data_IF_764467198879
#
_entry.id   IF_764467198879
#
_cell.length_a   1.000
_cell.length_b   1.000
_cell.length_c   1.000
_cell.angle_alpha   90.00
_cell.angle_beta   90.00
_cell.angle_gamma   90.00
#
_symmetry.space_group_name_H-M   'P 1'
#
loop_
_entity.id
_entity.type
_entity.pdbx_description
1 polymer ?
#
# COMPACT_ATOMS: atom_id res chain seq x y z
N UNK A 1 -14.16 -6.86 27.90
CA UNK A 1 -12.21 -7.39 27.23
C UNK A 1 -12.98 -9.17 26.87
N UNK A 2 -11.74 -9.29 26.07
CA UNK A 2 -12.26 -10.85 25.47
C UNK A 2 -11.59 -11.94 26.50
N UNK A 3 -12.12 -12.74 26.21
CA UNK A 3 -11.87 -14.19 27.15
C UNK A 3 -10.14 -14.13 26.46
N UNK A 4 -10.30 -14.36 24.91
CA UNK A 4 -8.74 -14.92 24.47
C UNK A 4 -8.72 -13.87 23.25
N UNK A 5 -7.79 -13.61 22.47
CA UNK A 5 -7.31 -12.79 21.80
C UNK A 5 -6.14 -14.07 21.04
N UNK A 6 -6.46 -14.33 19.55
CA UNK A 6 -5.58 -14.72 18.73
C UNK A 6 -5.21 -14.09 17.93
N UNK A 7 -3.72 -14.12 17.52
CA UNK A 7 -2.95 -13.50 16.41
C UNK A 7 -2.76 -14.62 15.34
N UNK A 8 -3.47 -14.99 14.35
CA UNK A 8 -3.19 -15.66 13.98
C UNK A 8 -1.85 -16.68 12.66
N UNK A 9 -1.58 -15.31 12.74
CA UNK A 9 0.32 -15.10 12.13
C UNK A 9 0.70 -14.06 12.07
N UNK A 10 1.98 -13.21 12.00
CA UNK A 10 2.79 -12.72 12.00
C UNK A 10 1.84 -11.30 11.93
N UNK A 11 1.71 -10.40 12.56
CA UNK A 11 0.94 -9.28 12.62
C UNK A 11 1.66 -7.72 12.95
N UNK A 12 2.63 -7.94 12.67
CA UNK A 12 3.66 -6.31 12.74
C UNK A 12 3.78 -5.73 14.22
N UNK A 13 2.87 -6.12 15.33
CA UNK A 13 2.92 -5.22 16.50
C UNK A 13 4.07 -5.31 17.05
N UNK A 14 4.25 -4.19 17.56
CA UNK A 14 5.61 -4.33 18.27
C UNK A 14 5.84 -4.95 19.68
N UNK A 15 6.92 -4.87 20.73
CA UNK A 15 6.50 -5.50 21.55
C UNK A 15 5.66 -4.64 22.67
N UNK A 16 6.07 -3.48 23.04
CA UNK A 16 4.97 -2.78 23.90
C UNK A 16 2.93 -2.99 23.29
N UNK A 17 3.74 -2.90 21.95
CA UNK A 17 1.65 -3.18 21.34
C UNK A 17 0.97 -4.76 21.83
N UNK A 18 2.03 -5.95 21.69
CA UNK A 18 1.71 -6.85 21.77
C UNK A 18 1.30 -7.12 23.73
N UNK A 19 2.40 -6.11 24.58
CA UNK A 19 2.15 -6.48 26.32
C UNK A 19 0.40 -5.79 26.07
N UNK A 20 0.57 -4.51 25.76
CA UNK A 20 -0.82 -4.01 25.41
C UNK A 20 -2.16 -4.61 25.50
N UNK A 21 -2.37 -5.69 24.68
CA UNK A 21 -3.11 -6.52 24.04
C UNK A 21 -4.34 -7.06 25.35
N UNK A 22 -2.93 -7.70 26.57
CA UNK A 22 -3.11 -8.43 28.17
C UNK A 22 -4.43 -7.17 28.73
N UNK A 23 -4.36 -5.95 28.30
CA UNK A 23 -5.45 -5.32 28.67
C UNK A 23 -6.21 -5.58 28.28
N UNK A 24 -6.80 -5.86 27.49
CA UNK A 24 -8.31 -5.98 26.75
C UNK A 24 -8.43 -7.92 26.47
N UNK A 25 -7.84 -8.58 26.98
CA UNK A 25 -7.77 -10.16 26.50
C UNK A 25 -7.80 -11.03 28.22
N UNK A 26 -7.84 -11.76 28.62
CA UNK A 26 -7.53 -13.12 29.72
C UNK A 26 -6.70 -13.80 29.14
N UNK A 27 -6.58 -14.03 27.99
CA UNK A 27 -5.70 -15.03 27.08
C UNK A 27 -5.40 -14.30 26.35
N UNK A 28 -3.83 -14.07 25.79
CA UNK A 28 -3.48 -13.89 24.54
C UNK A 28 -2.43 -14.93 24.08
N UNK A 29 -2.36 -15.22 22.46
CA UNK A 29 -1.70 -16.05 21.63
C UNK A 29 -1.34 -15.82 20.29
N UNK A 30 -0.29 -15.43 20.37
CA UNK A 30 0.62 -15.05 19.05
C UNK A 30 1.30 -15.84 18.13
N UNK A 31 1.18 -16.24 17.12
CA UNK A 31 1.73 -17.26 15.72
C UNK A 31 2.77 -16.35 15.28
N UNK A 32 4.10 -17.24 15.25
CA UNK A 32 5.20 -16.48 14.71
C UNK A 32 5.39 -16.65 13.31
N UNK A 33 4.23 -17.58 12.30
CA UNK A 33 4.38 -18.16 11.14
C UNK A 33 2.75 -17.60 10.71
N UNK A 34 2.99 -17.89 9.30
CA UNK A 34 1.57 -18.02 8.59
C UNK A 34 1.32 -19.23 8.29
N UNK A 35 -0.21 -19.61 8.41
CA UNK A 35 -0.84 -21.25 9.30
C UNK A 35 -0.76 -21.06 7.20
N UNK A 36 -0.58 -22.97 7.37
CA UNK A 36 -0.38 -23.60 5.92
C UNK A 36 -1.64 -23.42 5.23
N UNK A 37 -2.97 -23.52 5.65
CA UNK A 37 -4.11 -24.33 5.33
C UNK A 37 -5.50 -23.75 5.77
N UNK A 38 -6.45 -23.66 5.30
CA UNK A 38 -7.96 -22.86 6.60
C UNK A 38 -8.01 -23.94 7.92
N UNK A 39 -7.50 -25.25 8.23
CA UNK A 39 -7.95 -26.08 8.57
C UNK A 39 -6.69 -25.85 9.87
N UNK A 40 -5.96 -25.21 9.73
CA UNK A 40 -4.53 -25.02 10.54
C UNK A 40 -5.17 -23.15 11.04
N UNK A 41 -5.57 -22.37 10.13
CA UNK A 41 -6.63 -21.38 10.43
C UNK A 41 -7.66 -21.53 11.82
N UNK A 42 -8.28 -22.74 11.43
CA UNK A 42 -9.51 -22.85 12.02
C UNK A 42 -8.79 -23.09 13.43
N UNK A 43 -7.73 -24.09 13.53
CA UNK A 43 -7.20 -25.03 14.85
C UNK A 43 -6.53 -23.83 15.74
N UNK A 44 -6.00 -22.73 14.79
CA UNK A 44 -5.31 -21.18 15.67
C UNK A 44 -6.32 -20.69 16.08
N UNK A 45 -7.39 -20.27 15.75
CA UNK A 45 -8.43 -19.79 16.29
C UNK A 45 -9.00 -20.18 17.87
N UNK A 46 -9.82 -21.94 17.17
CA UNK A 46 -9.62 -22.31 18.66
C UNK A 46 -11.18 -21.59 19.32
N UNK A 47 -11.08 -21.27 20.39
CA UNK A 47 -12.64 -21.17 21.35
C UNK A 47 -12.44 -19.31 21.69
N UNK A 48 -11.10 -18.87 20.32
CA UNK A 48 -10.92 -17.09 20.64
C UNK A 48 -12.48 -16.20 20.17
N UNK A 49 -12.40 -15.59 20.78
CA UNK A 49 -13.32 -14.47 21.00
C UNK A 49 -13.21 -13.10 20.17
N UNK A 50 -11.91 -12.41 20.04
CA UNK A 50 -10.70 -11.87 19.78
C UNK A 50 -10.03 -12.24 18.28
N UNK A 51 -9.86 -11.76 16.98
CA UNK A 51 -8.94 -12.71 16.30
C UNK A 51 -8.12 -11.22 15.50
N UNK A 52 -6.86 -11.26 15.72
CA UNK A 52 -5.98 -11.28 14.70
C UNK A 52 -4.95 -11.33 13.63
N UNK A 53 -5.30 -10.71 12.32
CA UNK A 53 -5.01 -11.51 11.10
C UNK A 53 -4.18 -10.09 10.55
N UNK A 54 -3.52 -10.34 9.61
CA UNK A 54 -2.34 -9.32 8.70
C UNK A 54 -2.95 -10.29 6.86
N UNK A 55 -2.28 -9.42 6.17
CA UNK A 55 -2.58 -9.34 4.52
C UNK A 55 -2.22 -11.24 3.88
N UNK A 56 -1.75 -12.01 4.90
CA UNK A 56 -1.08 -13.10 4.00
C UNK A 56 -2.30 -14.51 3.97
N UNK A 57 -2.90 -14.49 5.55
CA UNK A 57 -3.96 -14.97 5.52
C UNK A 57 -5.08 -14.87 4.85
N UNK A 58 -6.61 -15.30 4.52
CA UNK A 58 -7.88 -15.09 4.24
C UNK A 58 -8.38 -16.10 5.25
N UNK A 59 -9.55 -15.16 5.78
CA UNK A 59 -10.61 -15.45 6.55
C UNK A 59 -11.68 -15.30 5.60
N UNK A 60 -12.43 -17.14 5.16
CA UNK A 60 -13.31 -17.30 4.39
C UNK A 60 -14.57 -17.52 5.23
N UNK A 61 -16.07 -16.99 4.70
CA UNK A 61 -17.23 -17.77 5.34
C UNK A 61 -16.98 -19.10 6.08
N UNK A 62 -16.27 -20.09 5.68
CA UNK A 62 -16.58 -21.69 6.14
C UNK A 62 -15.23 -21.57 7.67
N UNK A 63 -14.16 -20.45 7.66
CA UNK A 63 -13.70 -20.37 8.97
C UNK A 63 -14.54 -19.64 9.71
N UNK A 64 -15.40 -18.70 9.31
CA UNK A 64 -16.30 -17.90 10.33
C UNK A 64 -17.37 -18.94 10.78
N UNK A 65 -17.74 -19.84 10.20
CA UNK A 65 -18.99 -20.74 10.39
C UNK A 65 -18.40 -21.91 11.24
N UNK A 66 -17.05 -21.81 11.05
CA UNK A 66 -16.26 -23.46 12.23
C UNK A 66 -15.90 -22.77 13.30
N UNK A 67 -15.57 -21.13 13.49
CA UNK A 67 -15.44 -20.59 14.61
C UNK A 67 -16.91 -19.73 15.10
N UNK A 68 -17.15 -20.13 15.65
CA UNK A 68 -18.81 -19.58 16.24
C UNK A 68 -18.42 -18.30 17.38
N UNK A 69 -17.54 -18.36 17.87
CA UNK A 69 -16.95 -17.83 19.63
C UNK A 69 -16.53 -16.64 18.92
N UNK A 70 -16.15 -15.85 17.84
CA UNK A 70 -15.64 -15.25 16.74
C UNK A 70 -16.57 -13.45 17.06
N UNK A 71 -16.32 -12.47 18.02
CA UNK A 71 -17.01 -11.32 18.04
C UNK A 71 -16.44 -10.10 17.50
N UNK A 72 -15.30 -10.48 16.72
CA UNK A 72 -13.75 -9.07 16.45
C UNK A 72 -12.75 -9.66 15.94
N UNK A 73 -12.89 -8.77 14.53
CA UNK A 73 -11.78 -9.53 13.60
C UNK A 73 -10.95 -8.37 13.71
N UNK A 74 -9.83 -7.71 14.11
CA UNK A 74 -8.82 -6.97 14.07
C UNK A 74 -7.68 -7.37 12.30
N UNK A 75 -7.72 -6.82 11.50
CA UNK A 75 -6.89 -6.63 10.08
C UNK A 75 -5.84 -5.65 10.88
N UNK A 76 -4.59 -6.18 10.83
CA UNK A 76 -3.45 -5.64 11.16
C UNK A 76 -2.78 -4.99 9.96
N UNK A 77 -3.46 -4.64 9.02
CA UNK A 77 -3.66 -4.40 7.49
C UNK A 77 -4.18 -3.64 7.03
N UNK A 78 -4.15 -3.39 5.55
CA UNK A 78 -4.88 -1.75 4.80
C UNK A 78 -6.53 -2.49 4.47
N UNK A 79 -7.17 -2.14 4.92
CA UNK A 79 -8.71 -1.92 4.50
C UNK A 79 -9.36 -0.64 4.39
N UNK A 80 -9.49 -0.97 2.96
CA UNK A 80 -9.91 0.29 1.95
C UNK A 80 -11.44 0.19 1.79
N UNK A 81 -11.99 -1.28 1.32
CA UNK A 81 -13.32 -1.59 0.89
C UNK A 81 -13.56 -2.81 1.31
N UNK A 82 -14.54 -3.31 1.42
CA UNK A 82 -14.55 -4.90 1.93
C UNK A 82 -14.17 -5.79 0.67
N UNK A 83 -13.98 -5.41 -0.52
CA UNK A 83 -13.57 -5.56 -1.66
C UNK A 83 -11.84 -5.88 -1.55
N UNK A 84 -11.47 -5.08 -1.04
CA UNK A 84 -10.02 -5.46 -0.59
C UNK A 84 -9.30 -5.91 1.08
N UNK A 85 -10.40 -6.75 1.21
CA UNK A 85 -10.42 -7.40 2.59
C UNK A 85 -10.05 -8.42 2.23
N UNK A 86 -9.46 -9.58 3.14
CA UNK A 86 -8.86 -10.67 3.12
C UNK A 86 -9.43 -11.08 4.00
N UNK A 87 -10.72 -11.09 4.70
CA UNK A 87 -11.68 -11.11 5.53
C UNK A 87 -12.84 -11.16 4.63
N UNK A 88 -14.14 -12.20 4.92
CA UNK A 88 -15.34 -12.26 3.80
C UNK A 88 -16.31 -11.13 5.31
N UNK A 89 -16.43 -9.95 4.78
CA UNK A 89 -17.02 -8.73 5.21
C UNK A 89 -18.56 -9.08 5.29
N UNK A 90 -18.85 -9.58 4.32
CA UNK A 90 -20.77 -10.26 4.14
C UNK A 90 -20.81 -11.27 5.69
N UNK A 91 -20.07 -12.68 5.64
CA UNK A 91 -20.45 -13.74 6.24
C UNK A 91 -20.29 -12.69 7.91
N UNK A 92 -19.37 -12.19 7.97
CA UNK A 92 -18.60 -11.47 8.98
C UNK A 92 -19.94 -10.92 9.70
N UNK A 93 -20.39 -9.90 8.82
CA UNK A 93 -21.81 -9.18 9.11
C UNK A 93 -23.18 -9.63 9.62
N UNK A 94 -23.47 -11.26 8.75
CA UNK A 94 -24.57 -11.83 8.60
C UNK A 94 -24.76 -12.79 10.54
N UNK A 95 -23.20 -12.80 10.66
CA UNK A 95 -22.49 -13.38 12.38
C UNK A 95 -22.84 -11.97 13.52
N UNK A 96 -22.64 -10.85 13.01
CA UNK A 96 -23.15 -9.76 14.05
C UNK A 96 -21.44 -10.16 14.53
N UNK A 97 -20.18 -10.00 13.73
CA UNK A 97 -18.59 -9.96 13.66
C UNK A 97 -18.36 -8.67 13.24
N UNK A 98 -17.74 -8.03 14.03
CA UNK A 98 -17.06 -6.46 14.16
C UNK A 98 -15.90 -6.84 13.32
N UNK A 99 -15.85 -5.91 12.13
CA UNK A 99 -14.28 -6.05 11.21
C UNK A 99 -13.47 -4.69 11.40
N UNK A 100 -12.26 -4.59 11.71
CA UNK A 100 -11.93 -3.23 11.76
C UNK A 100 -10.37 -3.32 11.00
N UNK A 101 -10.33 -2.99 9.98
CA UNK A 101 -9.02 -2.88 9.50
C UNK A 101 -8.15 -1.60 9.94
N UNK A 102 -6.65 -1.28 9.64
CA UNK A 102 -6.52 0.26 9.69
C UNK A 102 -5.92 0.89 8.43
N UNK A 103 -5.52 1.56 8.23
CA UNK A 103 -5.02 2.78 7.31
C UNK A 103 -3.89 3.81 7.94
N UNK A 104 -3.30 4.27 6.96
CA UNK A 104 -2.50 5.23 7.10
C UNK A 104 -1.41 4.97 8.13
N UNK A 105 -0.56 3.73 7.87
CA UNK A 105 0.32 4.14 8.79
C UNK A 105 2.21 3.74 7.94
N UNK A 106 2.08 3.22 6.68
CA UNK A 106 3.15 3.16 5.93
C UNK A 106 3.49 4.18 5.17
N UNK A 107 2.53 5.11 4.92
CA UNK A 107 3.25 6.27 4.13
C UNK A 107 4.60 7.26 3.92
N UNK A 108 4.94 7.52 5.09
CA UNK A 108 5.91 8.43 5.25
C UNK A 108 7.20 7.77 4.59
N UNK A 109 7.56 6.06 4.98
CA UNK A 109 8.52 5.46 4.45
C UNK A 109 8.35 5.27 2.78
N UNK A 110 7.12 5.37 2.15
CA UNK A 110 6.51 5.40 0.98
C UNK A 110 7.28 6.94 0.43
N UNK A 111 6.85 7.63 0.96
CA UNK A 111 7.41 8.79 0.47
C UNK A 111 9.12 9.18 0.56
N UNK A 112 9.62 8.73 1.68
CA UNK A 112 11.16 8.63 1.58
C UNK A 112 11.82 8.38 0.69
N UNK A 113 11.28 6.60 0.29
CA UNK A 113 11.74 6.02 -0.87
C UNK A 113 11.52 6.60 -1.89
N UNK A 114 10.93 7.06 -2.62
CA UNK A 114 10.53 7.82 -3.78
C UNK A 114 11.34 8.98 -4.07
N UNK A 115 11.43 9.94 -2.99
CA UNK A 115 12.04 10.45 -2.81
C UNK A 115 13.52 10.64 -3.09
N UNK A 116 14.58 9.25 -2.62
CA UNK A 116 15.21 8.73 -2.47
C UNK A 116 15.64 8.54 -3.87
N UNK A 117 14.89 7.03 -4.43
CA UNK A 117 15.11 7.00 -5.71
C UNK A 117 15.33 8.20 -6.76
N UNK A 118 13.94 8.47 -6.90
CA UNK A 118 14.11 9.98 -8.00
C UNK A 118 15.49 11.06 -7.47
N UNK A 119 15.79 11.12 -6.70
CA UNK A 119 16.69 12.46 -6.54
C UNK A 119 18.48 11.14 -7.38
N UNK A 120 18.44 10.09 -6.38
CA UNK A 120 19.70 9.17 -6.71
C UNK A 120 20.05 9.50 -8.32
N UNK A 121 18.38 8.91 -9.23
CA UNK A 121 18.28 8.73 -10.32
C UNK A 121 18.58 10.21 -10.88
N UNK A 122 18.39 10.90 -11.06
CA UNK A 122 18.22 12.12 -11.24
C UNK A 122 19.78 12.64 -11.43
N UNK A 123 20.69 12.55 -10.17
CA UNK A 123 21.96 12.55 -10.09
C UNK A 123 22.96 12.00 -10.44
N UNK A 124 22.23 10.79 -10.80
CA UNK A 124 23.42 9.63 -10.85
C UNK A 124 24.25 9.15 -9.85
N UNK A 125 23.71 9.24 -8.61
CA UNK A 125 24.25 8.43 -7.01
C UNK A 125 24.12 7.45 -7.06
N UNK A 126 24.20 6.42 -8.20
CA UNK A 126 24.00 5.25 -8.19
C UNK A 126 24.64 4.18 -9.19
N UNK A 127 25.03 5.29 -10.30
CA UNK A 127 25.58 4.58 -11.81
C UNK A 127 24.86 4.88 -12.67
N UNK A 128 23.44 4.59 -12.83
CA UNK A 128 22.62 5.21 -13.38
C UNK A 128 22.14 6.65 -13.65
N UNK A 129 22.01 7.08 -14.83
CA UNK A 129 21.56 8.55 -14.74
C UNK A 129 20.59 8.93 -15.51
N UNK A 130 19.45 9.55 -15.46
CA UNK A 130 18.54 9.57 -16.43
C UNK A 130 18.93 10.54 -17.30
N UNK A 131 19.48 11.43 -17.52
CA UNK A 131 19.96 12.49 -18.82
C UNK A 131 21.18 12.58 -18.75
N UNK A 132 22.05 13.27 -19.80
CA UNK A 132 23.51 13.27 -19.98
C UNK A 132 24.23 14.28 -18.78
N UNK A 133 23.40 14.86 -18.27
CA UNK A 133 23.56 15.92 -17.48
C UNK A 133 22.35 15.57 -16.27
N UNK A 134 23.13 15.98 -14.67
CA UNK A 134 22.10 15.91 -13.36
C UNK A 134 20.95 16.72 -13.49
N UNK A 135 20.34 16.21 -13.37
CA UNK A 135 18.44 17.20 -13.24
C UNK A 135 18.56 17.48 -12.05
N UNK A 136 17.96 18.69 -11.40
CA UNK A 136 17.33 19.03 -10.36
C UNK A 136 15.57 18.92 -10.25
N UNK A 137 15.45 18.22 -9.14
CA UNK A 137 13.75 18.36 -8.72
C UNK A 137 13.02 19.69 -9.04
N UNK A 138 14.18 21.11 -9.47
CA UNK A 138 13.53 22.12 -9.60
C UNK A 138 12.79 22.63 -10.43
N UNK A 139 11.44 22.69 -10.92
CA UNK A 139 10.69 22.81 -12.28
C UNK A 139 10.80 21.79 -12.91
N UNK A 140 11.19 20.42 -12.17
CA UNK A 140 10.25 19.17 -12.87
C UNK A 140 9.30 19.15 -12.71
N UNK A 141 9.00 18.51 -13.88
CA UNK A 141 7.19 18.63 -14.67
C UNK A 141 6.70 17.24 -13.80
N UNK A 142 6.48 17.20 -12.60
CA UNK A 142 5.35 15.51 -11.95
C UNK A 142 4.11 15.50 -11.99
N UNK A 143 3.41 14.19 -12.68
CA UNK A 143 2.22 14.38 -12.36
C UNK A 143 2.25 13.29 -11.56
N UNK A 144 1.12 13.17 -10.33
CA UNK A 144 0.85 12.69 -9.28
C UNK A 144 -0.88 11.55 -9.68
N UNK A 145 -0.90 10.15 -10.26
CA UNK A 145 -2.08 9.86 -10.59
C UNK A 145 -2.87 9.11 -9.35
N UNK A 146 -3.97 9.90 -8.60
CA UNK A 146 -4.44 8.92 -7.17
C UNK A 146 -3.55 9.82 -6.51
N UNK A 147 -4.81 10.95 -6.09
CA UNK A 147 -4.41 12.11 -4.82
C UNK A 147 -4.82 11.86 -3.76
N UNK A 148 -4.17 10.84 -3.03
CA UNK A 148 -5.13 10.15 -1.60
C UNK A 148 -3.59 10.57 -0.42
N UNK A 149 -3.17 9.69 0.21
CA UNK A 149 -2.66 10.18 1.30
C UNK A 149 -1.27 9.71 1.06
N UNK A 150 -0.68 8.82 0.64
CA UNK A 150 0.20 8.67 -0.21
C UNK A 150 0.65 9.86 -0.92
N UNK A 151 -0.13 9.86 -2.00
CA UNK A 151 0.32 10.97 -3.43
C UNK A 151 0.19 12.23 -3.17
N UNK A 152 -0.60 12.65 -1.52
CA UNK A 152 -0.29 14.52 -1.00
C UNK A 152 0.60 14.39 -0.39
N UNK A 153 1.53 13.36 0.70
CA UNK A 153 2.24 13.31 1.07
C UNK A 153 3.92 13.45 0.13
N UNK A 154 3.84 12.75 -1.16
CA UNK A 154 4.86 12.71 -2.03
C UNK A 154 4.48 14.54 -2.77
N UNK A 155 3.29 15.28 -2.88
CA UNK A 155 3.31 16.44 -3.99
C UNK A 155 4.25 17.28 -2.52
N UNK A 156 3.53 16.74 -1.38
CA UNK A 156 4.23 18.16 -0.32
C UNK A 156 5.44 17.87 -0.35
N UNK A 157 6.10 17.01 -0.13
CA UNK A 157 7.69 16.83 -0.22
C UNK A 157 8.58 17.44 -1.70
N UNK A 158 7.83 17.13 -2.85
CA UNK A 158 8.23 17.36 -4.14
C UNK A 158 7.91 19.17 -4.32
N UNK A 159 7.02 19.88 -3.56
CA UNK A 159 6.59 21.02 -3.67
C UNK A 159 7.90 21.72 -3.18
N UNK A 160 7.91 21.30 -1.64
CA UNK A 160 9.42 22.18 -0.98
C UNK A 160 10.33 21.91 -1.74
N UNK A 161 10.92 21.15 -3.04
CA UNK A 161 12.11 20.91 -3.63
C UNK A 161 12.18 21.42 -5.03
N UNK A 162 10.44 22.16 -5.19
CA UNK A 162 10.29 23.79 -6.70
C UNK A 162 9.67 22.18 -7.49
N UNK A 163 9.48 21.27 -7.21
CA UNK A 163 8.67 20.58 -8.69
C UNK A 163 7.33 21.49 -9.05
N UNK A 164 6.88 20.99 -10.46
CA UNK A 164 5.89 21.55 -11.16
C UNK A 164 5.21 20.16 -10.74
N UNK A 165 3.65 20.67 -10.45
CA UNK A 165 2.86 19.12 -9.78
C UNK A 165 1.75 19.60 -10.46
N UNK A 166 1.46 18.19 -11.14
CA UNK A 166 0.02 18.30 -12.14
C UNK A 166 -0.38 16.85 -10.94
N UNK A 167 -1.72 16.80 -11.01
CA UNK A 167 -2.42 15.32 -10.41
C UNK A 167 -3.34 15.34 -11.08
N UNK A 168 -3.84 13.84 -10.72
CA UNK A 168 -5.41 13.76 -11.31
C UNK A 168 -5.81 12.77 -10.74
N UNK A 169 -6.82 12.56 -10.31
CA UNK A 169 -7.68 11.55 -9.31
C UNK A 169 -9.02 11.55 -9.80
N UNK A 170 -10.02 10.53 -9.23
CA UNK A 170 -11.50 10.48 -9.81
C UNK A 170 -12.03 11.81 -9.02
N UNK A 171 -12.01 12.07 -8.05
CA UNK A 171 -12.41 13.22 -7.13
C UNK A 171 -11.15 14.48 -7.64
N UNK A 172 -11.80 15.33 -7.86
CA UNK A 172 -11.04 16.43 -7.66
C UNK A 172 -10.86 17.44 -6.34
N UNK A 173 -9.32 18.04 -5.92
CA UNK A 173 -9.13 18.20 -4.28
C UNK A 173 -9.02 19.78 -4.35
N UNK A 174 -9.74 20.27 -4.56
CA UNK A 174 -9.81 22.14 -4.31
C UNK A 174 -8.80 22.85 -3.64
N UNK A 175 -8.60 22.14 -2.31
CA UNK A 175 -7.69 22.19 -0.97
C UNK A 175 -6.29 22.19 -1.68
N UNK A 176 -5.97 20.88 -2.18
CA UNK A 176 -4.11 20.83 -2.76
C UNK A 176 -4.43 21.66 -4.09
N UNK A 177 -5.51 22.56 -4.93
CA UNK A 177 -5.39 22.83 -6.18
C UNK A 177 -5.01 24.28 -5.63
N UNK A 178 -5.47 24.98 -4.36
CA UNK A 178 -5.54 26.22 -3.68
C UNK A 178 -3.68 26.35 -3.35
N UNK A 179 -3.04 25.15 -3.21
CA UNK A 179 -1.75 25.26 -2.81
C UNK A 179 -0.69 25.24 -3.94
N UNK A 180 -1.33 25.31 -5.43
CA UNK A 180 -0.78 25.22 -6.29
C UNK A 180 -0.29 24.00 -7.13
N UNK A 181 -0.99 22.84 -6.89
CA UNK A 181 -1.43 21.48 -7.22
C UNK A 181 -2.23 21.92 -8.63
N UNK A 182 -1.59 21.59 -9.90
CA UNK A 182 -2.34 21.69 -11.19
C UNK A 182 -3.45 20.52 -11.18
N UNK A 183 -4.85 20.15 -11.08
CA UNK A 183 -5.23 19.28 -11.90
C UNK A 183 -5.38 19.02 -13.46
N UNK A 184 -5.14 17.89 -13.73
CA UNK A 184 -5.11 17.98 -15.23
C UNK A 184 -5.98 16.23 -15.36
N UNK A 185 -6.55 16.33 -16.31
CA UNK A 185 -7.32 15.14 -16.74
C UNK A 185 -5.83 14.40 -17.47
N UNK A 186 -6.07 12.48 -17.58
CA UNK A 186 -5.21 12.31 -17.21
C UNK A 186 -4.53 11.92 -18.91
N UNK A 187 -5.25 12.01 -19.72
CA UNK A 187 -4.52 12.08 -21.08
C UNK A 187 -4.08 13.21 -21.45
N UNK A 188 -4.22 14.65 -20.71
CA UNK A 188 -3.70 15.91 -20.59
C UNK A 188 -2.14 15.84 -19.60
N UNK A 189 -2.39 15.07 -18.54
CA UNK A 189 -1.03 15.30 -17.61
C UNK A 189 -0.25 14.22 -18.23
N UNK A 190 -0.52 13.16 -18.59
CA UNK A 190 0.40 11.89 -18.81
C UNK A 190 1.74 12.92 -20.41
N UNK A 191 1.17 13.07 -20.77
CA UNK A 191 2.37 14.08 -21.96
C UNK A 191 3.03 15.27 -21.54
N UNK A 192 2.77 15.46 -20.55
CA UNK A 192 3.13 16.70 -19.97
C UNK A 192 4.38 16.47 -18.68
N UNK A 193 3.60 15.40 -18.08
CA UNK A 193 4.60 14.75 -17.17
C UNK A 193 6.14 14.42 -17.36
N UNK A 194 6.98 14.50 -16.96
CA UNK A 194 8.38 14.14 -17.06
C UNK A 194 8.67 12.39 -16.10
N UNK A 195 7.76 12.61 -14.85
CA UNK A 195 7.98 11.91 -13.92
C UNK A 195 6.43 11.51 -13.20
N UNK A 196 6.48 10.57 -13.25
CA UNK A 196 4.79 10.10 -12.93
C UNK A 196 4.83 8.92 -12.01
N UNK A 197 3.80 9.50 -10.70
CA UNK A 197 3.93 8.44 -9.21
C UNK A 197 2.63 7.69 -9.79
N UNK A 198 2.19 6.96 -9.56
CA UNK A 198 1.13 5.74 -10.01
C UNK A 198 0.76 5.70 -8.09
N UNK A 199 -0.38 6.46 -7.73
CA UNK A 199 -0.51 6.18 -6.34
C UNK A 199 -1.90 5.68 -5.83
N UNK A 200 -2.35 4.61 -6.61
CA UNK A 200 -3.33 4.07 -6.73
C UNK A 200 -3.89 2.96 -5.61
N UNK A 201 -5.19 2.78 -5.38
CA UNK A 201 -5.09 1.92 -4.22
C UNK A 201 -5.14 0.02 -5.05
N UNK A 202 -5.03 -0.46 -4.39
CA UNK A 202 -4.89 -2.34 -4.31
C UNK A 202 -6.18 -2.62 -4.98
N UNK A 203 -5.72 -3.15 -6.65
CA UNK A 203 -6.66 -4.47 -7.38
C UNK A 203 -6.79 -2.74 -8.46
N UNK A 204 -6.70 -1.51 -8.60
CA UNK A 204 -7.03 -0.56 -9.43
C UNK A 204 -5.50 -0.30 -10.79
N UNK A 205 -6.30 -0.84 -11.76
CA UNK A 205 -5.15 -1.29 -13.41
C UNK A 205 -5.93 0.38 -13.61
N UNK A 206 -4.92 0.71 -14.28
CA UNK A 206 -5.30 1.99 -15.15
C UNK A 206 -4.48 2.66 -16.09
N UNK A 207 -2.90 2.31 -15.82
CA UNK A 207 -2.13 2.18 -17.32
C UNK A 207 -2.22 1.04 -18.08
N UNK A 208 -2.90 1.44 -19.37
CA UNK A 208 -2.90 0.12 -20.57
C UNK A 208 -1.87 0.71 -21.47
N UNK A 209 -2.24 0.20 -22.92
CA UNK A 209 -1.32 0.78 -24.16
C UNK A 209 -1.48 2.17 -24.47
N UNK A 210 -3.12 2.97 -24.24
CA UNK A 210 -3.56 4.28 -24.82
C UNK A 210 -2.34 5.21 -23.63
N UNK A 211 -2.78 4.74 -22.22
CA UNK A 211 -1.85 5.65 -21.16
C UNK A 211 -0.61 5.92 -21.51
N UNK A 212 0.44 4.01 -21.92
CA UNK A 212 1.76 4.27 -21.59
C UNK A 212 1.78 4.88 -23.32
N UNK A 213 1.40 5.17 -24.32
CA UNK A 213 1.46 6.02 -25.59
C UNK A 213 1.44 7.49 -25.26
N UNK A 214 0.76 7.79 -24.72
CA UNK A 214 0.44 9.28 -23.85
C UNK A 214 1.48 9.34 -22.87
N UNK A 215 1.82 8.59 -22.09
CA UNK A 215 2.89 9.19 -21.64
C UNK A 215 4.19 9.36 -21.99
N UNK A 216 4.27 8.11 -23.34
CA UNK A 216 5.31 8.43 -24.19
C UNK A 216 6.85 8.08 -23.77
N UNK A 217 8.02 8.77 -24.01
CA UNK A 217 9.68 8.08 -24.16
C UNK A 217 10.38 9.17 -23.02
N UNK A 218 11.17 8.60 -22.53
CA UNK A 218 12.11 9.39 -21.44
C UNK A 218 11.57 9.62 -20.59
N UNK A 219 10.91 8.80 -20.00
CA UNK A 219 9.98 8.80 -18.39
C UNK A 219 10.29 8.18 -17.56
N UNK A 220 9.95 8.84 -16.27
CA UNK A 220 10.20 8.19 -15.28
C UNK A 220 9.00 7.68 -14.80
N UNK A 221 8.53 6.57 -14.25
CA UNK A 221 7.11 5.83 -13.13
C UNK A 221 7.90 5.48 -12.10
N UNK A 222 6.54 5.61 -10.96
CA UNK A 222 6.94 5.30 -9.85
C UNK A 222 5.60 4.43 -9.49
N UNK A 223 5.99 3.42 -9.37
CA UNK A 223 4.26 2.42 -9.01
C UNK A 223 4.64 2.21 -7.50
N UNK A 224 3.78 3.28 -6.46
CA UNK A 224 3.60 3.04 -4.96
C UNK A 224 2.67 2.16 -4.79
N UNK A 225 1.69 1.62 -5.48
CA UNK A 225 0.39 1.22 -5.59
C UNK A 225 1.26 -0.14 -4.74
N UNK A 226 -0.33 -1.20 -3.82
CA UNK A 226 -0.30 -2.05 -3.44
C UNK A 226 -0.47 -3.19 -4.76
N UNK A 227 0.50 -3.72 -5.27
CA UNK A 227 0.32 -4.51 -6.64
C UNK A 227 0.47 -3.65 -7.52
N UNK A 228 0.69 -4.08 -9.16
CA UNK A 228 0.32 -3.73 -10.37
C UNK A 228 -0.79 -2.33 -10.23
N UNK A 229 -0.84 -1.04 -10.87
CA UNK A 229 -1.06 -0.24 -11.27
C UNK A 229 -1.47 0.07 -12.91
N UNK A 230 -0.75 -0.86 -13.43
CA UNK A 230 -0.67 -1.68 -15.25
C UNK A 230 -1.04 -2.75 -15.79
N UNK A 231 -1.07 -2.60 -17.15
CA UNK A 231 -1.35 -3.82 -17.69
C UNK A 231 -0.15 -4.08 -17.77
N UNK A 232 0.36 -5.73 -17.67
CA UNK A 232 1.73 -6.07 -17.48
C UNK A 232 2.54 -6.39 -19.02
N UNK A 233 1.47 -6.53 -20.34
CA UNK A 233 2.13 -6.15 -21.72
C UNK A 233 2.35 -4.76 -22.18
N UNK A 234 1.28 -3.80 -21.71
CA UNK A 234 1.62 -2.32 -21.89
C UNK A 234 2.75 -1.73 -21.30
N UNK A 235 3.08 -2.44 -20.10
CA UNK A 235 4.07 -1.74 -19.24
C UNK A 235 5.75 -2.63 -20.21
N UNK A 236 5.69 -3.50 -20.65
CA UNK A 236 6.63 -3.99 -21.32
C UNK A 236 6.59 -3.87 -22.50
N UNK A 237 6.05 -3.59 -23.57
CA UNK A 237 6.57 -2.66 -24.35
C UNK A 237 6.81 -1.34 -24.66
N UNK A 238 6.14 -0.56 -23.67
CA UNK A 238 6.62 1.17 -22.94
C UNK A 238 8.55 0.80 -22.52
N UNK A 239 9.00 -0.17 -21.58
CA UNK A 239 10.11 -0.30 -21.49
C UNK A 239 10.77 -0.49 -22.48
N UNK A 240 10.55 -1.52 -23.24
CA UNK A 240 11.26 -2.20 -24.44
C UNK A 240 11.84 -0.95 -25.58
N UNK A 241 11.24 0.78 -25.74
CA UNK A 241 11.70 1.11 -26.09
C UNK A 241 13.20 2.06 -25.68
N UNK A 242 13.48 1.47 -24.56
CA UNK A 242 14.93 1.44 -23.85
C UNK A 242 15.61 2.69 -23.49
N UNK A 243 14.52 3.98 -23.11
CA UNK A 243 14.46 4.89 -23.02
C UNK A 243 13.71 6.08 -21.79
N UNK A 244 13.43 4.38 -21.30
CA UNK A 244 11.75 4.43 -19.69
C UNK A 244 12.50 3.99 -18.72
N UNK A 245 12.10 4.62 -17.34
CA UNK A 245 12.48 3.67 -16.50
C UNK A 245 11.17 3.69 -15.43
N UNK A 246 11.25 2.02 -14.72
CA UNK A 246 9.98 1.90 -13.89
C UNK A 246 10.33 1.67 -12.83
N UNK A 247 9.91 2.39 -11.83
CA UNK A 247 10.53 2.20 -10.41
C UNK A 247 9.55 1.34 -9.30
N UNK A 248 10.09 0.68 -8.01
CA UNK A 248 8.99 -0.21 -7.29
C UNK A 248 9.45 -0.85 -6.12
N UNK A 249 8.88 -0.43 -4.95
CA UNK A 249 9.77 -1.19 -4.15
C UNK A 249 9.63 -2.58 -3.67
N UNK A 250 8.71 -2.97 -4.46
CA UNK A 250 8.40 -4.90 -4.31
C UNK A 250 8.22 -5.15 -5.44
N UNK A 251 8.08 -6.65 -5.58
CA UNK A 251 8.31 -7.48 -6.38
C UNK A 251 6.81 -7.45 -7.05
N UNK A 252 5.69 -7.91 -6.57
CA UNK A 252 4.42 -7.33 -6.50
C UNK A 252 3.70 -6.40 -6.97
N UNK A 253 4.09 -5.04 -7.07
CA UNK A 253 3.78 -3.93 -8.10
C UNK A 253 4.37 -3.79 -9.33
N UNK A 254 4.99 -4.88 -9.36
CA UNK A 254 5.46 -4.99 -11.32
C UNK A 254 4.45 -5.80 -11.35
N UNK A 255 3.83 -6.87 -11.08
CA UNK A 255 2.78 -7.93 -11.16
C UNK A 255 2.79 -8.76 -11.80
N UNK A 256 4.33 -9.05 -12.00
CA UNK A 256 4.84 -10.34 -13.41
C UNK A 256 5.16 -11.79 -12.26
N UNK A 257 4.30 -13.00 -12.60
CA UNK A 257 4.58 -13.77 -11.81
C UNK A 257 5.28 -14.98 -12.52
N UNK A 258 6.09 -14.34 -13.55
CA UNK A 258 7.50 -15.00 -13.93
C UNK A 258 8.39 -14.34 -13.75
N UNK A 259 8.55 -13.64 -12.70
CA UNK A 259 9.81 -12.94 -12.36
C UNK A 259 10.50 -12.35 -13.27
N UNK A 260 10.34 -12.39 -14.88
CA UNK A 260 11.17 -12.06 -16.21
C UNK A 260 11.06 -9.99 -16.18
N UNK A 261 9.92 -10.13 -16.22
CA UNK A 261 10.27 -8.11 -15.97
C UNK A 261 11.04 -7.40 -14.88
N UNK A 262 11.04 -8.82 -13.56
CA UNK A 262 12.18 -7.53 -12.49
C UNK A 262 13.72 -7.80 -13.28
N UNK A 263 13.73 -8.73 -14.27
CA UNK A 263 15.39 -8.27 -14.64
C UNK A 263 15.58 -7.40 -15.44
N UNK A 264 14.24 -6.84 -16.24
CA UNK A 264 14.16 -5.85 -17.67
C UNK A 264 15.44 -4.84 -16.70
N UNK A 265 16.51 -3.99 -17.90
CA UNK A 265 17.56 -3.36 -17.22
C UNK A 265 16.93 -1.51 -16.82
N UNK A 266 15.63 -1.84 -16.95
CA UNK A 266 14.61 -0.42 -16.80
C UNK A 266 13.65 -0.36 -15.95
N UNK A 267 13.67 -1.27 -14.99
CA UNK A 267 12.95 -1.64 -14.12
C UNK A 267 13.85 -1.58 -12.78
N UNK A 268 13.75 -0.61 -11.26
CA UNK A 268 13.99 -0.86 -10.43
C UNK A 268 13.65 -1.35 -9.39
N UNK A 269 13.48 -2.46 -9.04
CA UNK A 269 12.96 -2.87 -7.72
C UNK A 269 13.92 -3.11 -6.82
N UNK A 270 13.43 -2.78 -5.58
CA UNK A 270 14.53 -3.01 -4.16
C UNK A 270 13.86 -4.14 -3.45
N UNK A 271 12.83 -4.62 -3.70
CA UNK A 271 12.49 -6.23 -3.17
C UNK A 271 12.45 -6.34 -1.93
N UNK A 272 12.02 -4.82 -1.54
CA UNK A 272 11.54 -4.85 0.07
C UNK A 272 10.51 -3.65 0.27
N UNK A 273 9.46 -4.08 0.82
CA UNK A 273 8.45 -2.70 1.01
C UNK A 273 8.69 -1.58 1.91
N UNK A 274 8.66 -0.02 0.91
CA UNK A 274 9.02 1.01 1.59
C UNK A 274 8.36 1.26 2.88
N UNK A 275 7.06 0.94 3.20
CA UNK A 275 6.03 1.42 4.09
C UNK A 275 5.78 0.50 5.23
N UNK A 276 7.31 -0.52 5.01
CA UNK A 276 7.92 -1.55 6.25
C UNK A 276 8.85 -0.77 7.35
N UNK A 277 8.53 0.01 8.17
CA UNK A 277 9.76 0.72 9.20
C UNK A 277 9.24 0.95 10.22
N UNK A 278 10.02 1.20 11.35
CA UNK A 278 10.08 1.01 12.90
C UNK A 278 8.66 1.75 13.25
N UNK A 279 9.11 3.07 12.93
CA UNK A 279 7.43 3.85 13.03
C UNK A 279 6.15 3.57 12.43
N UNK A 280 6.22 2.83 11.28
CA UNK A 280 5.20 2.66 10.75
C UNK A 280 4.57 1.43 11.03
N UNK A 281 5.25 0.30 12.25
CA UNK A 281 4.76 -0.14 12.91
C UNK A 281 4.20 -0.01 14.51
N UNK A 282 4.84 0.96 14.65
CA UNK A 282 4.53 1.76 16.12
C UNK A 282 3.17 2.48 15.51
N UNK A 283 3.09 3.25 14.67
CA UNK A 283 1.54 3.40 14.22
C UNK A 283 0.72 2.76 13.62
N UNK A 284 0.88 1.50 13.48
CA UNK A 284 0.12 0.37 13.08
C UNK A 284 -0.59 -0.38 14.66
N UNK A 285 0.54 -0.35 15.30
CA UNK A 285 0.06 -0.98 16.94
C UNK A 285 -0.88 -0.03 17.43
N UNK A 286 -0.84 1.54 17.72
CA UNK A 286 -1.39 2.11 17.84
C UNK A 286 -3.02 1.83 17.45
N UNK A 287 -3.06 2.30 16.51
CA UNK A 287 -4.46 1.88 15.05
C UNK A 287 -4.91 0.24 15.79
N UNK A 288 -4.44 -0.19 15.96
CA UNK A 288 -4.87 -1.43 15.88
C UNK A 288 -5.46 -1.94 17.78
N UNK A 289 -4.97 -1.19 18.48
CA UNK A 289 -5.09 -0.97 19.84
C UNK A 289 -6.03 -0.08 20.19
N UNK A 290 -6.22 0.98 19.39
CA UNK A 290 -7.62 2.09 19.20
C UNK A 290 -8.76 1.11 18.62
N UNK A 291 -8.97 0.77 17.23
CA UNK A 291 -10.07 -0.45 17.07
C UNK A 291 -10.34 -1.38 18.19
N UNK A 292 -9.47 -1.91 18.79
CA UNK A 292 -10.00 -2.81 20.05
C UNK A 292 -10.80 -2.04 21.02
N UNK A 293 -10.06 -1.14 21.53
CA UNK A 293 -11.07 0.26 22.16
C UNK A 293 -12.29 0.51 21.72
N UNK A 294 -12.17 0.93 20.47
CA UNK A 294 -13.73 1.50 19.59
C UNK A 294 -14.61 0.20 19.41
N UNK A 295 -14.37 -1.15 19.68
CA UNK A 295 -15.08 -1.75 19.51
C UNK A 295 -15.56 -2.08 21.01
N UNK A 296 -14.93 -2.00 21.79
CA UNK A 296 -15.18 -2.20 23.48
C UNK A 296 -16.45 -1.13 24.00
N UNK A 297 -16.18 -0.06 23.43
CA UNK A 297 -17.14 1.06 23.28
C UNK A 297 -18.03 1.40 22.52
N UNK A 298 -18.26 0.79 21.50
CA UNK A 298 -19.63 0.28 20.57
C UNK A 298 -20.65 -0.96 21.48
N UNK A 299 -20.12 -1.77 22.62
CA UNK A 299 -20.83 -2.36 23.03
C UNK A 299 -21.77 -2.10 23.80
N UNK A 300 -21.45 -0.60 24.94
CA UNK A 300 -21.81 0.17 25.88
C UNK A 300 -22.90 0.91 25.24
#
# INVERSE_FOLDING_TARGET
MFNKIVAIEPVSLVPWGEEKLHNYAKEVVMFDNVPGDAAEIIRRIGDADGVLVNYTSAISRDILEACPNIRYIGMCCSLYSPESANVDIAAANEKNITVYGIRDYGDPGVVEYVISELVRYLHGFGNKQWKELPVEITGLKVGIVGLGTTGQMIADALMVLGADLYYYSRTRKPEQEARGIKYLPLNELLPKAEVVFGCLNKNVILFGEEEFEQLGNHKIMFNTSIGPSHQLPALKKWLDQGSNEFFCDTAGAVGDPTGELLRHPHVNCMYVSSGRTLQAFERLSRKVLDNIETFFQSLN
#
